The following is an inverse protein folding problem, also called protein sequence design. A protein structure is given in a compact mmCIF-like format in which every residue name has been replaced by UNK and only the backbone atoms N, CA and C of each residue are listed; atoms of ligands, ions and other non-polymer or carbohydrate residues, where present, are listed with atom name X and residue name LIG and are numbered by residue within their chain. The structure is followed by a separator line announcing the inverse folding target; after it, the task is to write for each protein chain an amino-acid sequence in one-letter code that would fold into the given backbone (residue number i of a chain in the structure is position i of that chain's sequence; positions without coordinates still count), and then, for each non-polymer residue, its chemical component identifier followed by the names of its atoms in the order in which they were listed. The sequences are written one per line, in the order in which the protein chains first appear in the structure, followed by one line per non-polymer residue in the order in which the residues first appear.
data_IF_856972643545
#
_entry.id   IF_856972643545
#
_cell.length_a   1.000
_cell.length_b   1.000
_cell.length_c   1.000
_cell.angle_alpha   90.00
_cell.angle_beta   90.00
_cell.angle_gamma   90.00
#
_symmetry.space_group_name_H-M   'P 1'
#
loop_
_entity.id
_entity.type
_entity.pdbx_description
1 polymer ?
#
# COMPACT_ATOMS: atom_id res chain seq x y z
N UNK A 1 19.43 -7.58 2.54
CA UNK A 1 20.03 -6.83 0.96
C UNK A 1 20.88 -8.37 0.16
N UNK A 2 21.76 -9.03 0.82
CA UNK A 2 21.99 -9.82 0.52
C UNK A 2 21.65 -11.23 -0.52
N UNK A 3 20.16 -11.83 0.09
CA UNK A 3 19.08 -12.30 -1.18
C UNK A 3 19.24 -11.42 -2.14
N UNK A 4 18.67 -10.47 -2.19
CA UNK A 4 18.33 -9.74 -3.27
C UNK A 4 20.05 -9.46 -4.74
N UNK A 5 20.61 -9.11 -3.98
CA UNK A 5 22.07 -8.93 -4.58
C UNK A 5 22.13 -10.19 -5.10
N UNK A 6 22.52 -11.34 -4.53
CA UNK A 6 23.27 -12.47 -5.14
C UNK A 6 22.03 -12.96 -5.80
N UNK A 7 20.99 -12.39 -5.83
CA UNK A 7 20.17 -13.28 -6.93
C UNK A 7 19.40 -11.91 -7.93
N UNK A 8 20.88 -11.05 -7.73
CA UNK A 8 20.45 -9.38 -9.17
C UNK A 8 20.22 -10.19 -11.01
N UNK A 9 19.04 -9.67 -11.44
CA UNK A 9 19.29 -9.93 -12.90
C UNK A 9 18.47 -12.00 -13.01
N UNK A 10 17.77 -12.46 -11.63
CA UNK A 10 17.37 -13.78 -11.75
C UNK A 10 15.67 -13.66 -11.74
N UNK A 11 15.25 -12.22 -11.35
CA UNK A 11 13.60 -11.90 -11.82
C UNK A 11 13.62 -10.95 -12.96
N UNK A 12 11.98 -11.56 -14.03
CA UNK A 12 11.66 -10.22 -14.41
C UNK A 12 11.30 -8.95 -13.54
N UNK A 13 10.44 -9.62 -12.16
CA UNK A 13 9.88 -8.17 -11.83
C UNK A 13 10.45 -8.30 -10.17
N UNK A 14 10.44 -7.95 -9.20
CA UNK A 14 10.40 -7.71 -7.90
C UNK A 14 9.31 -6.78 -7.51
N UNK A 15 8.43 -7.15 -6.53
CA UNK A 15 7.19 -6.53 -5.96
C UNK A 15 7.92 -6.63 -4.46
N UNK A 16 7.62 -5.43 -4.32
CA UNK A 16 8.21 -4.72 -3.04
C UNK A 16 6.79 -4.26 -1.71
N UNK A 17 6.48 -5.06 -0.77
CA UNK A 17 5.63 -5.01 -0.25
C UNK A 17 6.23 -4.38 1.37
N UNK A 18 7.41 -4.04 1.38
CA UNK A 18 7.84 -3.32 2.74
C UNK A 18 7.34 -1.89 3.12
N UNK A 19 6.87 -1.98 4.34
CA UNK A 19 6.86 -0.63 4.63
C UNK A 19 7.92 0.18 4.85
N UNK A 20 7.28 1.58 4.35
CA UNK A 20 8.65 2.40 3.68
C UNK A 20 8.89 2.64 2.34
N UNK A 21 8.54 1.30 1.27
CA UNK A 21 8.94 0.72 -0.05
C UNK A 21 9.39 1.85 -0.67
N UNK A 22 9.16 3.44 -0.88
CA UNK A 22 9.51 4.27 -1.28
C UNK A 22 10.83 4.29 -1.41
N UNK A 23 11.54 4.17 -0.41
CA UNK A 23 12.99 3.78 -0.19
C UNK A 23 13.95 2.90 -1.05
N UNK A 24 13.45 2.20 -1.38
CA UNK A 24 13.93 0.97 -2.52
C UNK A 24 14.01 2.31 -3.70
N UNK A 25 13.48 3.37 -4.11
CA UNK A 25 13.32 3.64 -5.29
C UNK A 25 15.00 4.07 -5.91
N UNK A 26 15.93 4.99 -4.18
CA UNK A 26 17.39 5.14 -5.05
C UNK A 26 18.25 3.95 -5.27
N UNK A 27 17.82 2.82 -4.48
CA UNK A 27 18.50 1.67 -4.78
C UNK A 27 18.03 1.05 -6.09
N UNK A 28 17.28 0.79 -6.48
CA UNK A 28 16.41 0.35 -7.96
C UNK A 28 17.42 0.59 -8.90
N UNK A 29 17.93 1.48 -8.96
CA UNK A 29 18.91 1.94 -9.91
C UNK A 29 20.38 1.67 -10.08
N UNK A 30 20.84 0.44 -8.91
CA UNK A 30 21.69 0.00 -8.92
C UNK A 30 21.51 -1.59 -8.90
N UNK A 31 20.62 -2.15 -9.70
CA UNK A 31 19.84 -3.66 -9.31
C UNK A 31 19.13 -3.79 -10.86
N UNK A 32 19.46 -5.23 -11.67
CA UNK A 32 19.30 -5.14 -12.78
C UNK A 32 17.85 -5.70 -12.98
N UNK A 33 17.26 -6.28 -11.81
CA UNK A 33 15.74 -6.52 -11.71
C UNK A 33 14.93 -5.26 -11.35
N UNK A 34 13.78 -4.96 -12.15
CA UNK A 34 12.85 -3.76 -12.31
C UNK A 34 12.21 -4.21 -10.96
N UNK A 35 12.57 -2.87 -9.69
CA UNK A 35 11.73 -3.05 -9.01
C UNK A 35 10.28 -2.36 -8.45
N UNK A 36 9.25 -2.69 -8.07
CA UNK A 36 8.04 -2.22 -8.09
C UNK A 36 7.46 -1.86 -7.07
N UNK A 37 7.17 -0.75 -5.82
CA UNK A 37 6.82 -0.67 -4.40
C UNK A 37 5.79 -0.28 -4.27
N UNK A 38 5.06 -1.11 -3.57
CA UNK A 38 3.32 -1.31 -3.43
C UNK A 38 3.12 -0.12 -2.28
N UNK A 39 2.80 0.54 -1.80
CA UNK A 39 2.28 1.45 -0.53
C UNK A 39 1.26 1.06 -0.05
N UNK A 40 1.31 0.80 0.97
CA UNK A 40 0.18 -0.25 1.72
C UNK A 40 -0.32 0.67 2.99
N UNK A 41 0.33 1.72 3.40
CA UNK A 41 0.42 3.20 4.71
C UNK A 41 -0.22 4.28 3.28
N UNK A 42 -1.12 5.29 4.85
CA UNK A 42 -1.32 6.57 3.99
C UNK A 42 0.17 7.47 3.43
N UNK A 43 -0.14 8.23 1.93
CA UNK A 43 1.20 9.11 1.43
C UNK A 43 1.65 9.95 2.12
N UNK A 44 2.09 10.23 3.30
CA UNK A 44 2.49 11.60 3.95
C UNK A 44 2.85 12.84 3.38
N UNK A 45 2.71 14.13 3.25
CA UNK A 45 3.81 15.06 2.36
C UNK A 45 4.92 14.45 2.17
N UNK A 46 5.76 14.56 3.49
CA UNK A 46 7.13 14.02 3.15
C UNK A 46 7.51 13.13 2.42
N UNK A 47 7.12 12.07 2.34
CA UNK A 47 6.90 10.70 1.52
C UNK A 47 6.43 11.23 0.13
N UNK A 48 5.79 12.50 -0.43
CA UNK A 48 5.22 13.14 -1.41
C UNK A 48 6.49 13.45 -1.64
N UNK A 49 7.16 14.50 -0.99
CA UNK A 49 8.54 15.39 -1.55
C UNK A 49 9.45 14.04 -2.08
N UNK A 50 9.64 13.13 -1.62
CA UNK A 50 10.50 11.97 -2.25
C UNK A 50 9.87 11.37 -3.39
N UNK A 51 9.00 11.12 -3.52
CA UNK A 51 8.31 10.91 -4.65
C UNK A 51 8.59 11.38 -6.12
N UNK A 52 8.62 13.07 -5.53
CA UNK A 52 8.59 14.13 -6.68
C UNK A 52 10.00 14.34 -6.98
N UNK A 53 11.33 13.67 -6.73
CA UNK A 53 12.07 13.82 -6.95
C UNK A 53 12.52 12.48 -8.43
N UNK A 54 11.49 11.79 -8.55
CA UNK A 54 11.57 10.60 -9.35
C UNK A 54 10.70 10.86 -10.75
N UNK A 55 10.99 11.25 -11.81
CA UNK A 55 10.47 11.20 -13.20
C UNK A 55 9.20 10.33 -13.34
N UNK A 56 9.24 9.12 -13.07
CA UNK A 56 8.37 8.03 -12.81
C UNK A 56 8.40 7.32 -12.30
N UNK A 57 8.25 7.06 -10.50
CA UNK A 57 8.04 6.10 -9.81
C UNK A 57 7.70 5.17 -9.97
N UNK A 58 8.09 3.96 -9.98
CA UNK A 58 7.72 2.50 -10.03
C UNK A 58 6.58 2.08 -8.35
N UNK A 59 5.72 3.27 -8.47
CA UNK A 59 5.23 2.93 -6.89
C UNK A 59 3.38 2.33 -7.71
N UNK A 60 2.87 1.35 -7.36
CA UNK A 60 1.35 1.28 -7.40
C UNK A 60 0.91 1.64 -6.03
N UNK A 61 -0.39 2.36 -5.76
CA UNK A 61 -0.99 2.74 -4.37
C UNK A 61 -1.99 2.03 -4.68
N UNK A 62 -2.81 1.35 -3.44
CA UNK A 62 -4.08 0.93 -2.86
C UNK A 62 -5.17 1.60 -3.59
N UNK A 63 -5.56 2.62 -3.95
CA UNK A 63 -6.41 3.43 -3.32
C UNK A 63 -6.53 4.55 -4.34
N UNK A 64 -7.14 5.18 -5.04
CA UNK A 64 -7.25 6.24 -5.51
C UNK A 64 -7.15 7.42 -4.76
N UNK A 65 -7.58 7.02 -3.44
CA UNK A 65 -7.95 8.01 -2.56
C UNK A 65 -6.28 7.86 -1.77
N UNK A 66 -5.58 7.32 -1.56
CA UNK A 66 -4.24 7.57 -0.97
C UNK A 66 -3.01 8.41 -2.10
N UNK A 67 -3.99 8.48 -3.21
CA UNK A 67 -3.01 9.72 -4.01
C UNK A 67 -3.14 10.83 -3.97
N UNK A 68 -4.31 11.58 -3.35
CA UNK A 68 -5.12 12.52 -3.06
C UNK A 68 -3.81 13.52 -2.35
N UNK A 69 -3.44 13.11 -1.06
CA UNK A 69 -2.21 13.99 -0.41
C UNK A 69 -1.61 14.65 -1.25
N UNK A 70 -0.53 13.81 -2.39
CA UNK A 70 0.33 14.00 -2.96
C UNK A 70 0.10 13.95 -4.71
N UNK A 71 -0.86 14.66 -5.58
CA UNK A 71 -1.19 14.12 -6.93
C UNK A 71 -0.54 14.37 -7.63
N UNK A 72 0.10 15.14 -7.84
CA UNK A 72 1.26 15.41 -9.08
C UNK A 72 2.35 14.20 -9.38
N UNK A 73 2.35 13.27 -8.42
CA UNK A 73 3.57 12.11 -8.29
C UNK A 73 3.08 11.39 -9.74
N UNK A 74 3.55 11.01 -10.63
CA UNK A 74 3.32 10.22 -11.86
C UNK A 74 3.28 8.45 -11.13
N UNK A 75 2.23 8.29 -10.45
CA UNK A 75 2.46 7.13 -10.34
C UNK A 75 2.14 5.51 -11.50
N UNK A 76 2.32 4.72 -11.27
CA UNK A 76 2.62 3.57 -11.76
C UNK A 76 1.04 2.56 -12.11
N UNK A 77 0.47 2.94 -11.19
CA UNK A 77 -0.88 2.68 -11.51
C UNK A 77 -1.91 2.55 -10.26
N UNK A 78 -3.04 1.93 -9.67
CA UNK A 78 -4.01 2.01 -8.51
C UNK A 78 -4.50 0.68 -9.26
N UNK A 79 -4.21 0.11 -7.35
CA UNK A 79 -4.49 -1.65 -7.80
C UNK A 79 -5.45 -1.92 -6.10
N UNK A 80 -6.39 -2.27 -6.23
CA UNK A 80 -7.47 -2.47 -4.97
C UNK A 80 -6.76 -3.31 -4.52
N UNK A 81 -7.05 -3.83 -3.12
CA UNK A 81 -6.63 -4.92 -2.58
C UNK A 81 -7.81 -6.10 -2.82
N UNK A 82 -7.56 -7.13 -2.97
CA UNK A 82 -8.60 -8.34 -3.38
C UNK A 82 -9.21 -8.77 -2.07
N UNK A 83 -10.15 -9.44 -2.26
CA UNK A 83 -10.86 -10.31 -1.10
C UNK A 83 -11.07 -11.61 -2.21
N UNK A 84 -10.90 -12.83 -1.60
CA UNK A 84 -11.72 -13.67 -1.81
C UNK A 84 -13.32 -13.85 -1.73
N UNK A 85 -14.12 -13.53 -2.80
CA UNK A 85 -15.91 -13.60 -2.56
C UNK A 85 -15.99 -15.09 -1.82
N UNK A 86 -15.81 -16.09 -2.43
CA UNK A 86 -16.51 -17.55 -1.64
C UNK A 86 -16.06 -17.83 -0.67
N UNK A 87 -15.18 -16.67 0.81
CA UNK A 87 -14.90 -17.04 2.01
C UNK A 87 -16.00 -15.96 2.46
N UNK A 88 -16.45 -15.17 1.89
CA UNK A 88 -17.33 -14.30 2.42
C UNK A 88 -18.82 -13.93 1.51
N UNK A 89 -19.38 -15.07 2.46
CA UNK A 89 -20.92 -14.65 1.67
C UNK A 89 -21.69 -13.99 2.60
N UNK A 90 -22.46 -13.37 1.53
CA UNK A 90 -23.42 -12.30 1.98
C UNK A 90 -25.08 -13.20 2.45
N UNK A 91 -25.02 -12.22 3.62
CA UNK A 91 -26.45 -12.59 4.36
C UNK A 91 -27.22 -11.34 4.52
N UNK A 92 -28.39 -11.89 4.13
CA UNK A 92 -29.85 -10.58 4.12
C UNK A 92 -30.62 -10.95 5.21
N UNK A 93 -30.35 -11.38 5.64
CA UNK A 93 -30.85 -11.57 7.37
C UNK A 93 -29.82 -11.05 8.55
N UNK A 94 -29.38 -10.41 8.73
CA UNK A 94 -28.55 -10.19 9.54
C UNK A 94 -29.64 -10.12 11.06
N UNK A 95 -28.52 -10.32 12.11
CA UNK A 95 -28.71 -10.03 13.82
C UNK A 95 -28.90 -8.15 13.76
N UNK A 96 -29.86 -7.81 15.12
CA UNK A 96 -29.80 -7.26 15.54
C UNK A 96 -28.39 -6.53 16.29
N UNK A 97 -26.68 -6.30 15.94
CA UNK A 97 -25.54 -5.93 16.14
C UNK A 97 -25.07 -4.77 15.32
N UNK A 98 -24.04 -4.43 15.81
CA UNK A 98 -22.92 -3.53 15.53
C UNK A 98 -21.52 -4.06 15.44
N UNK A 99 -21.20 -4.03 13.89
CA UNK A 99 -19.74 -4.72 13.78
C UNK A 99 -18.59 -4.16 13.69
N UNK A 100 -17.33 -3.81 14.55
CA UNK A 100 -16.71 -3.29 14.24
C UNK A 100 -15.46 -4.31 14.35
N UNK A 101 -14.71 -3.79 12.77
CA UNK A 101 -13.31 -4.77 12.35
C UNK A 101 -12.60 -3.83 12.43
N UNK A 102 -11.00 -4.14 13.47
CA UNK A 102 -10.06 -3.21 13.30
C UNK A 102 -9.02 -3.50 14.32
N UNK A 103 -7.68 -3.65 13.83
CA UNK A 103 -6.49 -3.86 15.16
C UNK A 103 -6.78 -2.39 16.03
N UNK A 104 -6.63 -2.62 17.41
CA UNK A 104 -6.39 -1.56 18.41
C UNK A 104 -5.65 -0.26 18.32
N UNK A 105 -6.25 0.72 17.95
CA UNK A 105 -4.83 2.05 18.01
C UNK A 105 -5.83 2.72 17.74
N UNK A 106 -5.49 4.00 18.40
CA UNK A 106 -5.71 5.64 18.84
C UNK A 106 -6.49 6.17 16.90
N UNK A 107 -5.64 6.08 16.39
CA UNK A 107 -5.96 5.84 15.08
C UNK A 107 -6.97 5.06 14.25
N UNK A 108 -7.39 4.49 14.85
CA UNK A 108 -8.40 3.44 14.86
C UNK A 108 -9.76 3.65 14.93
N UNK A 109 -9.34 4.50 15.99
CA UNK A 109 -10.99 5.23 16.66
C UNK A 109 -12.10 4.19 17.51
N UNK A 110 -11.75 3.03 17.68
CA UNK A 110 -13.16 1.93 18.74
C UNK A 110 -13.73 2.48 19.57
N UNK A 111 -13.24 3.50 20.35
CA UNK A 111 -13.82 4.14 20.87
C UNK A 111 -14.99 4.94 20.57
N UNK A 112 -15.27 5.33 19.06
CA UNK A 112 -16.35 6.45 18.41
C UNK A 112 -17.17 4.89 17.88
N UNK A 113 -16.61 3.87 17.97
CA UNK A 113 -17.35 2.72 17.40
C UNK A 113 -18.65 2.17 18.19
N UNK A 114 -17.48 1.85 19.52
CA UNK A 114 -18.56 1.64 21.10
C UNK A 114 -19.61 2.32 21.24
N UNK A 115 -19.46 4.43 21.09
CA UNK A 115 -20.34 5.44 21.51
C UNK A 115 -21.55 5.46 20.50
N UNK A 116 -21.46 4.46 19.20
CA UNK A 116 -22.23 5.18 18.47
C UNK A 116 -23.40 3.69 18.13
N UNK A 117 -22.73 2.81 19.28
CA UNK A 117 -23.36 1.39 18.99
C UNK A 117 -24.46 1.23 19.93
#
# INVERSE_FOLDING_TARGET
MDFISKNDGKFDVIFNHMRGGYLMLPLAKYLKNPIISIMHLPIFNEVGEVLKLFKSPNIITISNNQRKPVPKVKYLATVYNGINISEFKFDDKPEDYFLFIGAMGEYKTPHLAIQAG
#
